data_IF_061406993503
#
_entry.id   IF_061406993503
#
_cell.length_a   1.000
_cell.length_b   1.000
_cell.length_c   1.000
_cell.angle_alpha   90.00
_cell.angle_beta   90.00
_cell.angle_gamma   90.00
#
_symmetry.space_group_name_H-M   'P 1'
#
loop_
_entity.id
_entity.type
_entity.pdbx_description
1 polymer ?
#
# COMPACT_ATOMS: atom_id res chain seq x y z
N UNK A 1 12.80 5.58 -2.77
CA UNK A 1 11.69 4.71 -2.31
C UNK A 1 12.07 3.42 -3.69
N UNK A 2 11.84 2.65 -3.89
CA UNK A 2 11.85 1.91 -5.13
C UNK A 2 9.99 1.64 -6.01
N UNK A 3 9.88 1.99 -6.78
CA UNK A 3 8.31 1.92 -7.60
C UNK A 3 8.03 0.70 -6.78
N UNK A 4 6.58 0.40 -6.31
CA UNK A 4 6.03 -1.03 -6.16
C UNK A 4 5.95 -1.70 -7.30
N UNK A 5 6.78 -2.88 -7.47
CA UNK A 5 6.73 -3.79 -8.47
C UNK A 5 4.93 -4.22 -9.09
N UNK A 6 4.06 -4.46 -8.29
CA UNK A 6 2.47 -4.94 -8.39
C UNK A 6 1.82 -3.31 -9.31
N UNK A 7 2.26 -2.16 -8.66
CA UNK A 7 1.78 -0.87 -9.39
C UNK A 7 2.55 -0.87 -10.63
N UNK A 8 3.70 -0.87 -11.09
CA UNK A 8 4.37 -1.19 -12.21
C UNK A 8 3.51 -2.26 -13.04
N UNK A 9 3.44 -3.09 -12.87
CA UNK A 9 2.77 -4.44 -13.61
C UNK A 9 1.05 -3.91 -13.81
N UNK A 10 0.07 -3.82 -13.15
CA UNK A 10 -1.14 -3.35 -13.28
C UNK A 10 -0.72 -1.97 -14.69
N UNK A 11 0.15 -0.77 -14.55
CA UNK A 11 0.11 0.52 -15.71
C UNK A 11 0.31 -0.80 -16.57
N UNK A 12 1.18 -1.69 -17.00
CA UNK A 12 1.89 -2.31 -18.14
C UNK A 12 0.60 -2.97 -18.27
N UNK A 13 -0.25 -3.69 -17.41
CA UNK A 13 -1.65 -4.94 -18.24
C UNK A 13 -2.47 -3.97 -18.35
N UNK A 14 -2.48 -2.60 -17.76
CA UNK A 14 -3.78 -1.57 -18.35
C UNK A 14 -3.66 -1.24 -19.74
N UNK A 15 -1.94 -0.85 -20.13
CA UNK A 15 -2.20 -0.41 -21.41
C UNK A 15 -1.96 -1.53 -22.42
N UNK A 16 -2.00 -2.48 -21.99
CA UNK A 16 -1.83 -3.79 -22.98
C UNK A 16 -3.94 -4.21 -23.56
N UNK A 17 -4.60 -3.78 -22.51
CA UNK A 17 -5.82 -4.12 -22.45
C UNK A 17 -6.50 -2.55 -23.44
N UNK A 18 -5.81 -1.44 -23.13
CA UNK A 18 -6.39 -0.03 -23.88
C UNK A 18 -5.38 -0.25 -25.41
N UNK A 19 -4.34 -0.79 -25.75
CA UNK A 19 -4.21 -1.30 -26.69
C UNK A 19 -5.29 -2.46 -27.58
N UNK A 20 -5.69 -3.63 -27.02
CA UNK A 20 -6.22 -4.36 -27.86
C UNK A 20 -7.54 -3.79 -27.74
N UNK A 21 -8.39 -3.10 -26.60
CA UNK A 21 -9.78 -2.41 -26.51
C UNK A 21 -10.47 -1.23 -27.26
N UNK A 22 -9.35 -0.32 -26.96
CA UNK A 22 -9.86 0.90 -26.68
C UNK A 22 -9.12 1.97 -27.90
N UNK A 23 -8.28 1.33 -28.35
CA UNK A 23 -6.95 2.35 -29.33
C UNK A 23 -7.95 2.82 -30.31
N UNK A 24 -8.44 1.19 -30.97
CA UNK A 24 -9.06 2.11 -32.48
C UNK A 24 -10.20 2.42 -32.30
N UNK A 25 -11.02 2.48 -31.20
CA UNK A 25 -12.39 2.73 -30.60
C UNK A 25 -12.18 4.40 -30.79
N UNK A 26 -11.24 5.04 -30.05
CA UNK A 26 -10.90 6.29 -29.73
C UNK A 26 -10.28 6.76 -30.55
N UNK A 27 -10.11 6.16 -32.01
CA UNK A 27 -9.55 6.74 -33.35
C UNK A 27 -10.19 7.16 -33.90
N UNK A 28 -11.63 6.14 -33.89
CA UNK A 28 -12.49 6.44 -34.39
C UNK A 28 -14.11 7.61 -33.85
N UNK A 29 -14.09 7.07 -32.76
CA UNK A 29 -14.35 8.55 -32.01
C UNK A 29 -13.85 9.93 -32.04
N UNK A 30 -12.77 10.22 -32.37
CA UNK A 30 -11.94 11.07 -32.61
C UNK A 30 -11.78 11.71 -33.96
N UNK A 31 -12.29 10.58 -35.01
CA UNK A 31 -12.33 10.74 -36.43
C UNK A 31 -14.35 11.52 -36.80
N UNK A 32 -14.57 10.69 -35.88
CA UNK A 32 -15.83 11.10 -36.37
C UNK A 32 -17.23 11.39 -34.88
N UNK A 33 -17.30 12.22 -34.53
CA UNK A 33 -17.59 12.53 -32.94
C UNK A 33 -19.21 12.61 -32.85
N UNK A 34 -19.60 12.74 -33.97
CA UNK A 34 -20.86 12.80 -33.94
C UNK A 34 -21.92 11.43 -34.19
N UNK A 35 -21.29 10.74 -35.38
CA UNK A 35 -21.46 9.28 -35.84
C UNK A 35 -21.35 8.60 -35.43
N UNK A 36 -20.44 8.42 -34.67
CA UNK A 36 -19.44 6.93 -34.18
C UNK A 36 -20.34 6.12 -33.09
N UNK A 37 -20.45 5.42 -33.20
CA UNK A 37 -21.36 3.71 -32.97
C UNK A 37 -20.05 2.96 -31.83
N UNK A 38 -19.59 3.48 -30.34
CA UNK A 38 -19.36 2.25 -29.70
C UNK A 38 -19.51 1.24 -30.10
N UNK A 39 -18.22 -0.20 -29.83
CA UNK A 39 -18.73 -1.59 -30.01
C UNK A 39 -18.53 -2.06 -28.35
N UNK A 40 -19.55 -2.08 -27.46
CA UNK A 40 -20.15 -2.16 -26.43
C UNK A 40 -19.78 -3.32 -25.70
N UNK A 41 -19.52 -4.28 -26.41
CA UNK A 41 -18.90 -5.17 -26.56
C UNK A 41 -17.41 -5.18 -25.89
N UNK A 42 -16.37 -4.87 -26.55
CA UNK A 42 -15.27 -4.32 -26.62
C UNK A 42 -14.80 -3.36 -25.34
N UNK A 43 -15.88 -2.47 -24.85
CA UNK A 43 -15.98 -1.51 -23.62
C UNK A 43 -16.42 -2.20 -22.56
N UNK A 44 -16.99 -3.58 -23.19
CA UNK A 44 -17.72 -4.32 -21.75
C UNK A 44 -16.91 -5.20 -21.50
N UNK A 45 -15.50 -5.67 -22.27
CA UNK A 45 -14.31 -6.49 -21.93
C UNK A 45 -13.68 -5.81 -21.50
N UNK A 46 -13.16 -4.48 -22.01
CA UNK A 46 -12.64 -3.89 -21.37
C UNK A 46 -12.91 -3.54 -19.70
N UNK A 47 -13.91 -2.78 -19.72
CA UNK A 47 -13.84 -2.28 -17.72
C UNK A 47 -13.89 -3.75 -17.05
N UNK A 48 -14.32 -4.87 -17.80
CA UNK A 48 -14.27 -6.11 -16.42
C UNK A 48 -12.81 -6.84 -16.38
N UNK A 49 -11.94 -6.36 -17.40
CA UNK A 49 -10.72 -6.92 -17.43
C UNK A 49 -9.38 -5.77 -16.40
N UNK A 50 -10.03 -4.70 -16.80
CA UNK A 50 -9.25 -3.28 -16.17
C UNK A 50 -9.47 -3.26 -14.66
N UNK A 51 -11.12 -3.79 -14.42
CA UNK A 51 -11.21 -3.93 -12.82
C UNK A 51 -10.79 -5.13 -12.61
N UNK A 52 -10.55 -6.59 -12.82
CA UNK A 52 -9.63 -7.35 -12.56
C UNK A 52 -8.08 -7.54 -12.24
N UNK A 53 -7.42 -6.15 -13.02
CA UNK A 53 -6.38 -5.91 -12.69
C UNK A 53 -6.32 -5.13 -11.57
N UNK A 54 -6.91 -4.08 -11.39
CA UNK A 54 -7.33 -3.43 -10.11
C UNK A 54 -7.31 -3.90 -8.95
N UNK A 55 -8.09 -4.89 -9.00
CA UNK A 55 -8.34 -6.13 -7.93
C UNK A 55 -7.05 -6.68 -7.65
N UNK A 56 -6.10 -7.55 -8.28
CA UNK A 56 -5.58 -8.33 -8.41
C UNK A 56 -4.02 -7.09 -7.88
N UNK A 57 -3.88 -5.57 -8.48
CA UNK A 57 -3.21 -5.08 -7.32
C UNK A 57 -3.33 -4.98 -6.19
N UNK A 58 -4.07 -4.92 -5.69
CA UNK A 58 -4.82 -4.06 -4.51
C UNK A 58 -4.71 -5.56 -3.27
N UNK A 59 -4.87 -7.12 -3.73
CA UNK A 59 -4.63 -7.59 -3.39
C UNK A 59 -3.29 -8.67 -3.20
N UNK A 60 -2.45 -7.92 -4.03
CA UNK A 60 -1.14 -8.73 -3.83
C UNK A 60 -0.24 -7.69 -3.08
N UNK A 61 -0.80 -6.30 -3.37
CA UNK A 61 -0.01 -5.35 -2.13
C UNK A 61 -0.57 -5.52 -0.88
N UNK A 62 -1.42 -5.88 -0.63
CA UNK A 62 -2.14 -6.08 0.78
C UNK A 62 -1.59 -7.32 1.22
N UNK A 63 -1.64 -8.66 0.34
CA UNK A 63 -1.15 -9.59 0.78
C UNK A 63 0.58 -9.80 1.09
N UNK A 64 1.24 -8.88 0.17
CA UNK A 64 2.57 -8.71 0.69
C UNK A 64 2.90 -8.23 1.74
N UNK A 65 2.48 -7.18 1.62
CA UNK A 65 2.44 -6.42 3.09
C UNK A 65 1.92 -6.72 4.43
N UNK A 66 1.44 -7.83 4.18
CA UNK A 66 0.75 -8.98 5.80
C UNK A 66 1.48 -10.00 5.37
N UNK A 67 2.31 -10.15 4.68
CA UNK A 67 3.65 -10.84 4.58
C UNK A 67 4.68 -10.76 5.29
N UNK A 68 5.18 -9.41 4.98
CA UNK A 68 5.97 -8.77 5.72
C UNK A 68 5.65 -8.31 7.26
N UNK A 69 4.66 -8.08 7.48
CA UNK A 69 4.58 -7.60 9.05
C UNK A 69 4.36 -9.13 9.90
N UNK A 70 4.00 -10.57 9.16
CA UNK A 70 3.75 -11.49 9.62
C UNK A 70 5.41 -11.78 9.81
N UNK A 71 5.96 -11.42 9.06
CA UNK A 71 7.44 -12.46 9.07
C UNK A 71 8.23 -11.16 10.31
N UNK A 72 7.86 -10.33 10.60
CA UNK A 72 8.33 -8.99 11.29
C UNK A 72 7.62 -9.40 12.85
N UNK A 73 6.49 -9.70 12.78
CA UNK A 73 5.99 -10.39 13.97
C UNK A 73 7.21 -11.37 14.61
N UNK A 74 7.33 -12.61 13.62
CA UNK A 74 8.20 -13.67 14.21
C UNK A 74 9.23 -13.65 14.44
N UNK A 75 9.90 -12.54 13.60
CA UNK A 75 11.18 -11.70 13.81
C UNK A 75 11.64 -11.22 15.27
N UNK A 76 10.69 -10.77 15.98
CA UNK A 76 11.02 -9.63 16.94
C UNK A 76 10.61 -10.33 18.51
N UNK A 77 11.56 -9.65 19.31
CA UNK A 77 11.17 -9.45 20.77
C UNK A 77 11.65 -8.27 20.91
N UNK A 78 10.59 -7.61 22.29
CA UNK A 78 9.46 -7.96 22.49
C UNK A 78 8.10 -7.03 21.50
N UNK A 79 7.36 -7.41 21.22
CA UNK A 79 6.27 -6.89 20.40
C UNK A 79 6.05 -5.84 20.64
N UNK A 80 6.95 -5.01 20.18
CA UNK A 80 6.25 -3.13 20.25
C UNK A 80 4.89 -3.18 19.47
N UNK A 81 3.98 -3.08 20.08
CA UNK A 81 2.51 -3.20 19.10
C UNK A 81 2.69 -1.81 18.30
N UNK A 82 2.40 -2.56 16.93
CA UNK A 82 2.66 -1.60 15.65
C UNK A 82 1.26 -0.79 15.81
N UNK A 83 1.15 0.51 15.51
CA UNK A 83 -0.23 0.76 15.25
C UNK A 83 -0.90 0.58 14.44
N UNK A 84 -0.73 -0.13 13.64
CA UNK A 84 -1.45 -1.13 12.36
C UNK A 84 -2.13 -2.39 13.14
N UNK A 85 -1.95 -3.09 14.11
CA UNK A 85 -2.03 -4.31 14.70
C UNK A 85 -3.97 -3.86 15.29
N UNK A 86 -3.38 -2.69 16.19
CA UNK A 86 -4.32 -1.86 16.74
C UNK A 86 -6.20 -1.24 15.82
N UNK A 87 -5.24 -0.84 14.85
CA UNK A 87 -6.46 -0.29 13.91
C UNK A 87 -6.98 -1.42 12.57
N UNK A 88 -6.28 -2.40 12.86
CA UNK A 88 -6.85 -3.74 12.26
C UNK A 88 -7.73 -3.99 13.36
N UNK A 89 -7.45 -4.44 14.36
CA UNK A 89 -8.26 -4.84 15.19
C UNK A 89 -9.69 -4.49 15.67
N UNK A 90 -9.65 -2.81 15.44
CA UNK A 90 -10.79 -1.59 16.09
C UNK A 90 -11.41 -2.26 14.86
N UNK A 91 -11.17 -2.25 13.60
CA UNK A 91 -11.71 -2.41 12.33
C UNK A 91 -12.68 -3.77 12.21
N UNK A 92 -12.15 -4.71 12.57
CA UNK A 92 -12.58 -5.95 12.77
C UNK A 92 -13.44 -6.37 14.29
N UNK A 93 -13.75 -5.12 14.94
CA UNK A 93 -14.06 -5.41 16.13
C UNK A 93 -13.57 -6.31 17.20
N UNK A 94 -11.96 -6.81 16.91
CA UNK A 94 -11.70 -7.80 17.91
C UNK A 94 -10.96 -7.44 19.03
N UNK A 95 -10.89 -7.99 20.08
CA UNK A 95 -10.05 -7.39 21.40
C UNK A 95 -8.97 -7.67 21.60
N UNK A 96 -8.34 -6.71 21.52
CA UNK A 96 -6.80 -7.32 22.04
C UNK A 96 -6.42 -7.48 23.69
N UNK A 97 -5.75 -8.13 23.94
CA UNK A 97 -5.69 -8.60 25.26
C UNK A 97 -4.71 -6.89 25.78
N UNK A 98 -5.58 -6.19 26.90
CA UNK A 98 -4.75 -5.19 27.41
C UNK A 98 -4.71 -4.98 28.80
N UNK A 99 -5.68 -6.20 29.54
CA UNK A 99 -5.67 -6.32 30.55
C UNK A 99 -4.41 -7.23 31.45
N UNK A 100 -3.00 -7.83 30.57
CA UNK A 100 -2.13 -8.55 30.70
C UNK A 100 -1.00 -8.36 29.60
N UNK A 101 -0.44 -6.98 30.23
CA UNK A 101 0.56 -6.11 29.53
C UNK A 101 1.98 -7.19 28.83
N UNK A 102 1.97 -7.98 30.03
CA UNK A 102 3.34 -8.55 29.70
C UNK A 102 2.85 -10.39 29.40
N UNK A 103 1.93 -10.50 28.87
CA UNK A 103 1.48 -11.91 28.63
C UNK A 103 1.66 -11.90 26.85
N UNK A 104 2.99 -12.02 26.46
CA UNK A 104 3.60 -11.83 25.51
C UNK A 104 2.68 -13.31 24.34
N UNK A 105 2.58 -14.41 24.70
CA UNK A 105 1.91 -15.81 24.04
C UNK A 105 0.34 -15.11 24.02
N UNK A 106 -0.34 -14.12 24.83
CA UNK A 106 -1.82 -14.37 24.45
C UNK A 106 -1.80 -12.82 23.24
N UNK A 107 -1.13 -12.26 23.84
CA UNK A 107 -0.76 -10.83 23.06
C UNK A 107 -0.80 -11.51 21.62
N UNK A 108 0.36 -12.57 21.03
CA UNK A 108 0.35 -13.03 19.70
C UNK A 108 -0.07 -13.73 19.03
N UNK A 109 -1.31 -14.48 20.08
CA UNK A 109 -2.36 -15.32 19.12
C UNK A 109 -3.47 -14.12 18.79
N UNK A 110 -3.94 -13.20 19.74
CA UNK A 110 -4.54 -12.06 19.67
C UNK A 110 -4.20 -11.82 18.02
N UNK A 111 -2.77 -10.93 17.94
CA UNK A 111 -2.06 -10.61 16.89
C UNK A 111 -2.61 -11.73 15.50
N UNK A 112 -2.37 -12.95 15.70
CA UNK A 112 -1.99 -14.22 14.60
C UNK A 112 -3.62 -13.93 14.33
N UNK A 113 -4.83 -13.79 14.60
CA UNK A 113 -6.03 -13.87 14.74
C UNK A 113 -6.55 -12.63 14.27
N UNK A 114 -6.09 -11.67 14.16
CA UNK A 114 -6.27 -10.17 13.06
C UNK A 114 -5.28 -10.21 12.00
N UNK A 115 -4.23 -11.00 11.73
CA UNK A 115 -3.66 -11.34 10.42
C UNK A 115 -4.51 -12.39 9.74
N UNK A 116 -4.82 -13.17 10.20
CA UNK A 116 -5.66 -14.76 9.62
C UNK A 116 -6.93 -13.78 9.23
N UNK A 117 -7.93 -12.86 10.04
CA UNK A 117 -8.74 -12.38 9.52
C UNK A 117 -8.24 -11.15 8.29
N UNK A 118 -7.65 -10.66 8.07
CA UNK A 118 -7.26 -9.69 7.20
C UNK A 118 -6.61 -10.85 5.92
N UNK A 119 -6.31 -11.68 6.46
CA UNK A 119 -6.50 -12.49 4.77
C UNK A 119 -7.33 -13.15 4.14
N UNK A 120 -8.03 -13.49 5.21
CA UNK A 120 -9.64 -13.71 4.79
C UNK A 120 -10.48 -12.54 4.64
N UNK A 121 -9.88 -11.29 4.57
CA UNK A 121 -10.83 -10.23 4.05
C UNK A 121 -10.28 -9.59 2.95
N UNK A 122 -9.22 -10.84 2.89
CA UNK A 122 -8.35 -9.88 1.06
C UNK A 122 -8.96 -11.18 0.25
N UNK A 123 -8.71 -12.14 0.89
CA UNK A 123 -9.01 -13.29 0.09
C UNK A 123 -10.92 -13.59 -0.63
N UNK A 124 -11.74 -13.01 0.50
CA UNK A 124 -13.08 -13.26 0.08
C UNK A 124 -13.26 -12.05 -1.09
N UNK A 125 -12.51 -11.66 -2.03
CA UNK A 125 -12.70 -10.65 -2.61
C UNK A 125 -13.50 -11.30 -4.04
N UNK A 126 -14.97 -10.43 -4.02
CA UNK A 126 -15.87 -10.86 -5.07
C UNK A 126 -16.05 -9.06 -5.88
N UNK A 127 -14.64 -8.56 -6.10
CA UNK A 127 -14.21 -7.40 -7.08
C UNK A 127 -14.40 -6.10 -6.05
N UNK A 128 -13.76 -5.09 -7.02
CA UNK A 128 -13.23 -4.12 -6.02
C UNK A 128 -14.30 -3.92 -5.40
N UNK A 129 -14.03 -3.84 -3.75
CA UNK A 129 -15.22 -3.37 -2.64
C UNK A 129 -14.17 -2.01 -1.51
N UNK A 130 -14.95 -1.30 -1.39
CA UNK A 130 -14.21 -0.38 -0.09
C UNK A 130 -13.76 -1.00 1.11
N UNK A 131 -14.49 -2.22 1.36
CA UNK A 131 -13.87 -2.57 2.62
C UNK A 131 -12.39 -3.73 2.27
N UNK A 132 -11.71 -3.91 1.06
CA UNK A 132 -10.95 -4.58 1.18
C UNK A 132 -9.53 -3.43 0.61
N UNK A 133 -9.96 -2.17 -0.08
CA UNK A 133 -9.39 -0.97 0.12
C UNK A 133 -8.83 -0.50 1.38
N UNK A 134 -9.96 -0.39 2.34
CA UNK A 134 -9.85 -0.30 3.65
C UNK A 134 -8.92 -1.32 4.27
N UNK A 135 -9.01 -1.82 3.99
CA UNK A 135 -7.62 -3.17 4.85
C UNK A 135 -6.64 -3.16 4.17
N UNK A 136 -6.23 -2.93 3.11
CA UNK A 136 -5.20 -2.31 1.94
C UNK A 136 -4.46 -1.72 2.51
N UNK A 137 -4.87 -0.52 2.89
CA UNK A 137 -4.54 0.74 3.55
C UNK A 137 -4.30 0.82 4.85
N UNK A 138 -5.49 0.08 5.70
CA UNK A 138 -4.61 0.22 7.28
C UNK A 138 -3.37 -0.97 7.13
N UNK A 139 -3.43 -2.01 6.43
CA UNK A 139 -1.88 -2.39 6.55
C UNK A 139 -0.72 -1.74 6.21
N UNK A 140 -0.84 -0.93 5.02
CA UNK A 140 -0.25 -0.01 5.08
C UNK A 140 0.16 1.11 5.43
N UNK A 141 -0.33 1.16 6.52
CA UNK A 141 0.01 1.96 8.00
C UNK A 141 -0.91 3.12 8.20
N UNK A 142 -1.99 3.57 7.13
CA UNK A 142 -2.76 4.86 6.90
C UNK A 142 -3.57 4.20 8.25
N UNK A 143 -4.02 5.89 8.85
CA UNK A 143 -5.23 5.72 10.18
C UNK A 143 -6.22 6.33 9.25
N UNK A 144 -7.51 5.78 10.01
CA UNK A 144 -9.01 6.07 9.06
C UNK A 144 -9.44 7.53 8.23
N UNK A 145 -8.68 8.24 9.12
CA UNK A 145 -8.87 9.48 8.44
C UNK A 145 -7.73 10.10 7.64
N UNK A 146 -6.81 9.30 7.76
CA UNK A 146 -6.31 9.46 6.37
C UNK A 146 -6.45 8.61 4.91
N UNK A 147 -7.33 7.72 5.10
CA UNK A 147 -7.74 7.09 4.10
C UNK A 147 -8.51 8.07 3.01
N UNK A 148 -8.34 7.89 1.64
CA UNK A 148 -8.72 8.88 0.62
C UNK A 148 -10.37 8.28 0.59
N UNK A 149 -11.16 8.08 1.11
CA UNK A 149 -12.70 8.47 0.80
C UNK A 149 -13.49 8.53 -0.83
N UNK A 150 -12.86 9.41 -1.50
CA UNK A 150 -12.91 9.97 -2.27
C UNK A 150 -12.59 8.37 -3.56
N UNK A 151 -11.33 8.22 -3.39
CA UNK A 151 -10.52 6.87 -4.15
C UNK A 151 -11.88 5.71 -3.84
N UNK A 152 -11.99 5.45 -2.55
CA UNK A 152 -12.47 4.28 -2.15
C UNK A 152 -14.12 3.84 -2.54
N UNK A 153 -14.76 5.51 -3.17
CA UNK A 153 -16.29 5.52 -3.66
C UNK A 153 -15.65 5.37 -5.25
N UNK A 154 -15.18 6.09 -5.75
CA UNK A 154 -14.56 5.95 -6.87
C UNK A 154 -14.60 4.29 -7.54
N UNK A 155 -13.96 3.33 -6.38
CA UNK A 155 -13.49 1.68 -6.73
C UNK A 155 -15.05 1.24 -6.77
N UNK A 156 -15.52 1.61 -5.86
CA UNK A 156 -16.62 0.75 -5.21
C UNK A 156 -17.50 1.19 -6.38
N UNK A 157 -17.68 2.41 -7.00
CA UNK A 157 -18.48 3.14 -8.00
C UNK A 157 -17.89 2.61 -9.30
N UNK A 158 -17.03 2.10 -9.54
CA UNK A 158 -16.50 1.24 -11.01
C UNK A 158 -16.62 0.02 -10.45
N UNK A 159 -16.68 -0.96 -9.65
CA UNK A 159 -17.18 -1.82 -8.88
C UNK A 159 -18.96 -2.38 -9.15
N UNK A 160 -18.95 -1.67 -9.08
CA UNK A 160 -20.65 -1.76 -9.28
C UNK A 160 -21.13 -1.35 -10.71
N UNK A 161 -20.36 -0.58 -11.25
CA UNK A 161 -20.48 -0.11 -13.15
C UNK A 161 -20.55 -1.70 -13.95
N UNK A 162 -18.78 -2.70 -12.92
CA UNK A 162 -18.93 -3.91 -13.96
C UNK A 162 -19.64 -4.41 -13.47
N UNK A 163 -19.83 -5.01 -12.31
CA UNK A 163 -21.17 -5.97 -12.04
C UNK A 163 -22.42 -5.94 -12.82
N UNK A 164 -22.91 -4.43 -13.32
CA UNK A 164 -23.56 -4.27 -13.61
C UNK A 164 -23.77 -4.99 -15.58
N UNK A 165 -22.54 -4.87 -16.37
CA UNK A 165 -22.23 -5.44 -17.21
C UNK A 165 -21.66 -6.88 -17.15
N UNK A 166 -21.48 -7.38 -15.68
CA UNK A 166 -21.20 -9.01 -15.92
C UNK A 166 -22.75 -9.40 -15.56
N UNK A 167 -23.79 -8.47 -15.39
CA UNK A 167 -25.58 -9.52 -14.85
C UNK A 167 -26.34 -9.24 -15.61
N UNK A 168 -26.01 -7.94 -16.44
CA UNK A 168 -27.27 -7.97 -17.58
C UNK A 168 -26.41 -8.33 -18.74
N UNK A 169 -27.69 -9.49 -19.28
CA UNK A 169 -27.39 -10.11 -20.56
C UNK A 169 -27.14 -8.99 -21.66
N UNK A 170 -26.39 -8.94 -23.03
CA UNK A 170 -25.77 -8.01 -24.02
C UNK A 170 -26.57 -7.39 -24.66
N UNK A 171 -27.99 -7.65 -24.35
CA UNK A 171 -29.11 -6.27 -24.72
C UNK A 171 -29.69 -5.84 -24.18
N UNK A 172 -28.67 -5.34 -22.82
CA UNK A 172 -29.51 -4.35 -21.59
C UNK A 172 -28.18 -3.61 -21.06
N UNK A 173 -27.15 -3.46 -21.28
CA UNK A 173 -26.45 -2.44 -20.37
C UNK A 173 -26.60 -1.19 -20.91
N UNK A 174 -27.03 -0.58 -20.21
CA UNK A 174 -27.33 0.78 -21.04
C UNK A 174 -26.48 1.96 -20.32
N UNK A 175 -25.17 1.29 -19.12
CA UNK A 175 -24.18 1.79 -18.52
C UNK A 175 -23.38 1.90 -18.69
N UNK A 176 -22.67 1.87 -20.21
CA UNK A 176 -21.58 1.26 -21.01
C UNK A 176 -21.54 2.88 -21.70
N UNK A 177 -20.71 3.62 -21.03
CA UNK A 177 -20.04 4.74 -21.83
C UNK A 177 -19.03 5.35 -23.20
N UNK A 178 -19.00 6.14 -23.33
CA UNK A 178 -18.13 6.39 -24.79
C UNK A 178 -16.50 6.14 -24.09
N UNK A 179 -15.66 5.34 -25.05
CA UNK A 179 -14.39 4.91 -24.98
C UNK A 179 -13.70 6.20 -24.21
N UNK A 180 -13.94 7.61 -24.54
CA UNK A 180 -12.63 8.32 -24.54
C UNK A 180 -13.35 8.90 -22.87
N UNK A 181 -14.95 8.52 -22.49
CA UNK A 181 -15.23 8.32 -20.82
C UNK A 181 -14.90 7.25 -20.24
N UNK A 182 -14.84 5.78 -20.53
CA UNK A 182 -14.46 4.71 -20.06
C UNK A 182 -12.66 5.17 -19.95
N UNK A 183 -12.20 5.10 -20.18
CA UNK A 183 -10.76 5.41 -20.22
C UNK A 183 -10.37 6.55 -19.48
N UNK A 184 -11.30 7.84 -19.49
CA UNK A 184 -10.59 9.08 -18.21
C UNK A 184 -10.87 7.93 -16.61
N UNK A 185 -12.33 7.39 -16.70
CA UNK A 185 -12.57 7.04 -15.41
C UNK A 185 -11.64 6.05 -14.59
N UNK A 186 -10.75 5.24 -15.72
CA UNK A 186 -9.48 4.27 -15.07
C UNK A 186 -8.08 5.40 -15.16
N UNK A 187 -8.41 6.24 -16.30
CA UNK A 187 -6.60 6.99 -15.87
C UNK A 187 -6.89 7.34 -14.43
N UNK A 188 -8.46 8.36 -14.22
CA UNK A 188 -8.43 8.87 -13.06
C UNK A 188 -8.64 7.88 -11.76
N UNK A 189 -8.35 6.76 -11.51
CA UNK A 189 -8.65 5.86 -10.45
C UNK A 189 -7.03 5.32 -10.49
N UNK A 190 -6.31 5.08 -11.80
CA UNK A 190 -5.12 4.56 -11.61
C UNK A 190 -3.89 6.07 -11.43
N UNK A 191 -4.68 7.34 -11.38
CA UNK A 191 -3.87 8.23 -11.27
C UNK A 191 -3.54 8.20 -9.36
N UNK A 192 -5.32 8.01 -8.93
CA UNK A 192 -5.44 8.20 -7.79
C UNK A 192 -4.86 7.08 -7.02
N UNK A 193 -4.88 5.92 -7.07
CA UNK A 193 -3.97 5.50 -6.61
C UNK A 193 -2.32 5.04 -6.57
N UNK A 194 -1.81 5.87 -7.68
CA UNK A 194 -0.85 6.41 -7.59
C UNK A 194 -0.42 7.16 -6.71
N UNK A 195 -1.36 8.34 -6.52
CA UNK A 195 -1.14 9.31 -5.56
C UNK A 195 -0.71 9.12 -4.31
N UNK A 196 -2.15 8.18 -3.74
CA UNK A 196 -2.35 8.23 -2.34
C UNK A 196 -1.32 6.69 -2.03
N UNK A 197 -0.71 5.78 -2.81
CA UNK A 197 0.09 5.29 -2.18
C UNK A 197 1.61 5.06 -2.68
N UNK A 198 2.12 6.18 -3.24
CA UNK A 198 3.47 6.40 -3.99
C UNK A 198 3.54 8.20 -3.87
N UNK A 199 2.92 8.40 -3.03
CA UNK A 199 2.89 10.17 -2.68
C UNK A 199 4.36 10.80 -2.95
N UNK A 200 5.66 9.91 -2.95
CA UNK A 200 6.66 10.56 -3.01
C UNK A 200 7.30 11.01 -4.81
N UNK A 201 6.65 10.43 -6.06
CA UNK A 201 6.47 10.94 -7.20
C UNK A 201 6.63 12.79 -7.82
N UNK A 202 5.61 12.96 -6.29
CA UNK A 202 5.47 14.17 -6.88
C UNK A 202 6.57 15.75 -6.16
N UNK A 203 7.51 15.07 -5.25
CA UNK A 203 7.58 15.64 -4.91
C UNK A 203 9.71 16.21 -5.24
N UNK A 204 10.25 15.19 -6.46
CA UNK A 204 11.36 15.30 -7.00
C UNK A 204 11.47 16.63 -8.58
N UNK A 205 10.22 16.88 -8.72
CA UNK A 205 9.80 18.81 -9.44
C UNK A 205 9.78 19.80 -8.85
N UNK A 206 9.76 20.13 -7.66
CA UNK A 206 9.42 21.15 -6.45
C UNK A 206 11.00 21.64 -5.89
N UNK A 207 11.80 20.44 -5.89
CA UNK A 207 13.21 20.75 -5.73
C UNK A 207 13.96 21.26 -6.81
N UNK A 208 13.62 21.26 -7.94
CA UNK A 208 14.24 22.51 -9.11
C UNK A 208 13.76 23.22 -9.52
N UNK A 209 12.77 23.70 -8.45
CA UNK A 209 12.39 25.16 -8.69
C UNK A 209 12.70 26.10 -7.75
N UNK A 210 13.80 25.55 -6.45
CA UNK A 210 13.73 26.79 -5.28
C UNK A 210 15.23 27.52 -5.89
N UNK A 211 15.88 26.91 -6.68
CA UNK A 211 17.40 26.86 -6.89
C UNK A 211 17.37 28.59 -7.69
N UNK A 212 17.33 30.09 -7.41
CA UNK A 212 17.74 30.73 -7.57
C UNK A 212 17.66 32.31 -6.03
N UNK A 213 18.85 32.42 -6.39
CA UNK A 213 19.45 33.88 -5.48
C UNK A 213 18.67 34.23 -4.13
N UNK A 214 19.57 34.19 -3.13
CA UNK A 214 19.88 35.72 -2.51
C UNK A 214 21.44 35.36 -2.04
N UNK A 215 21.77 36.56 -2.27
CA UNK A 215 23.41 36.90 -1.66
C UNK A 215 23.39 36.89 -0.41
N UNK A 216 24.62 36.50 0.55
CA UNK A 216 25.44 36.89 1.93
C UNK A 216 25.32 38.26 2.06
N UNK A 217 25.76 38.85 3.17
CA UNK A 217 26.87 38.97 3.66
C UNK A 217 27.94 38.32 5.04
N UNK A 218 29.34 38.30 4.73
CA UNK A 218 30.08 37.45 5.95
C UNK A 218 29.89 38.58 7.15
N UNK A 219 29.83 38.09 8.23
CA UNK A 219 30.57 38.52 9.53
C UNK A 219 31.36 37.62 10.35
N UNK A 220 32.55 37.39 10.32
CA UNK A 220 33.88 36.70 11.25
C UNK A 220 33.93 36.83 12.65
N UNK A 221 33.41 36.49 13.61
CA UNK A 221 34.41 36.59 15.17
C UNK A 221 35.35 35.54 15.84
N UNK A 222 36.59 35.10 16.36
CA UNK A 222 37.75 34.86 16.72
C UNK A 222 37.34 33.19 17.57
N UNK A 223 37.89 32.45 17.43
CA UNK A 223 38.07 31.55 18.30
C UNK A 223 39.00 32.50 20.00
N UNK A 224 39.25 31.62 20.88
CA UNK A 224 40.10 31.01 21.27
C UNK A 224 40.19 29.20 22.22
N UNK A 225 41.27 28.80 21.87
CA UNK A 225 41.97 27.53 22.48
C UNK A 225 41.94 27.80 24.29
N UNK A 226 42.11 26.66 24.98
CA UNK A 226 42.75 26.57 26.20
C UNK A 226 42.29 24.96 26.19
N UNK A 227 42.81 23.12 25.88
CA UNK A 227 44.47 23.32 26.94
C UNK A 227 43.75 21.82 27.83
N UNK A 228 44.46 20.87 27.30
CA UNK A 228 44.77 20.01 28.15
C UNK A 228 45.83 19.65 29.73
N UNK A 229 45.91 18.78 30.37
CA UNK A 229 46.34 17.49 30.40
C UNK A 229 46.18 16.76 31.60
N UNK A 230 46.48 15.07 31.23
CA UNK A 230 46.69 14.29 32.23
C UNK A 230 46.63 13.51 33.01
N UNK A 231 46.82 12.22 33.20
CA UNK A 231 47.31 11.62 34.44
C UNK A 231 46.23 10.77 35.10
N UNK A 232 45.49 9.38 34.88
CA UNK A 232 46.30 8.10 35.28
C UNK A 232 46.69 7.30 36.99
N UNK A 233 45.77 6.39 36.78
CA UNK A 233 46.14 5.29 38.20
C UNK A 233 45.21 3.99 37.67
N UNK A 234 46.10 3.05 38.29
CA UNK A 234 46.32 1.59 37.97
C UNK A 234 45.42 0.97 38.22
N UNK A 235 44.61 -0.77 38.12
CA UNK A 235 44.85 -1.62 38.71
C UNK A 235 43.85 -1.82 40.17
N UNK A 236 43.18 -2.76 40.70
CA UNK A 236 43.98 -4.25 40.04
C UNK A 236 42.66 -5.61 39.69
N UNK A 237 43.00 -6.55 39.62
CA UNK A 237 42.08 -7.88 39.29
C UNK A 237 41.90 -8.21 40.51
N UNK A 238 40.64 -9.12 40.36
CA UNK A 238 40.75 -10.29 40.84
C UNK A 238 40.30 -11.48 40.34
N UNK A 239 40.87 -13.22 41.27
CA UNK A 239 40.54 -14.24 40.66
C UNK A 239 39.07 -14.66 40.33
N UNK A 240 39.14 -15.67 39.44
CA UNK A 240 39.57 -16.89 39.50
C UNK A 240 38.49 -18.11 39.61
N UNK A 241 37.68 -18.15 38.61
CA UNK A 241 36.58 -19.03 39.03
C UNK A 241 36.96 -20.72 37.78
N UNK A 242 36.78 -21.68 38.85
CA UNK A 242 36.73 -23.38 38.44
C UNK A 242 36.13 -23.59 37.83
N UNK A 243 35.65 -24.05 36.58
CA UNK A 243 35.07 -24.97 35.72
C UNK A 243 34.73 -26.41 36.50
N UNK A 244 33.75 -26.81 37.00
CA UNK A 244 34.10 -28.53 36.95
C UNK A 244 33.85 -29.49 35.69
N UNK A 245 34.46 -30.24 35.69
CA UNK A 245 34.07 -31.37 34.53
C UNK A 245 33.28 -32.13 34.81
N UNK A 246 32.02 -32.57 33.86
CA UNK A 246 31.44 -33.79 33.92
C UNK A 246 31.85 -34.97 34.25
N UNK A 247 31.57 -35.92 34.90
CA UNK A 247 32.12 -37.23 35.10
C UNK A 247 30.91 -37.78 33.82
N UNK A 248 31.70 -39.18 33.50
CA UNK A 248 30.87 -40.17 32.04
C UNK A 248 30.67 -41.55 33.70
N UNK A 249 29.13 -42.13 32.64
CA UNK A 249 29.06 -43.30 33.66
C UNK A 249 29.49 -44.25 32.83
N UNK A 250 30.28 -45.38 33.22
CA UNK A 250 30.46 -46.70 33.25
C UNK A 250 29.21 -47.67 32.71
#
# INVERSE_FOLDING_TARGET
MAACPFFSHLIARVQVLEQKFLTGQLTAELADPLSFTPDTDLLAAYRLLVHAEIEDFLERKGRADLESMARALASQKPIIPTVWVYQLANHFAMTLPHDCPFDDHRFRLAVDAVIKRARETLADNNGIKTAIYLVVCLIDGYRIDEIDHALATALSAFGEARGDVAHKSTNRVTSIRAPSAEKKDVDDIMKALEQFFFPLHVQANVASAAGTALVAPAVAVAAPATAAPAAELAMPTPAGTVIPQPTQPT
#
